data_IF_197045121685
#
_entry.id   IF_197045121685
#
_cell.length_a   1.000
_cell.length_b   1.000
_cell.length_c   1.000
_cell.angle_alpha   90.00
_cell.angle_beta   90.00
_cell.angle_gamma   90.00
#
_symmetry.space_group_name_H-M   'P 1'
#
loop_
_entity.id
_entity.type
_entity.pdbx_description
1 polymer ?
#
# COMPACT_ATOMS: atom_id res chain seq x y z
N UNK A 1 14.18 28.88 6.21
CA UNK A 1 13.28 28.82 5.66
C UNK A 1 13.66 29.65 4.70
N UNK A 2 13.75 29.46 3.21
CA UNK A 2 12.71 29.11 2.49
C UNK A 2 13.31 27.73 1.71
N UNK A 3 12.22 27.02 0.85
CA UNK A 3 10.94 26.83 1.17
C UNK A 3 10.72 24.97 0.50
N UNK A 4 10.50 24.46 1.48
CA UNK A 4 10.39 23.12 0.90
C UNK A 4 8.75 22.72 1.68
N UNK A 5 8.22 24.23 1.09
CA UNK A 5 6.70 24.00 0.66
C UNK A 5 6.44 22.19 -0.65
N UNK A 6 5.63 21.77 0.23
CA UNK A 6 5.03 21.02 -1.52
C UNK A 6 6.23 19.72 -1.71
N UNK A 7 6.41 18.84 -0.57
CA UNK A 7 6.37 17.19 -1.72
C UNK A 7 4.80 17.48 -2.27
N UNK A 8 5.09 17.73 -3.27
CA UNK A 8 3.92 17.60 -4.02
C UNK A 8 3.87 16.02 -4.48
N UNK A 9 3.30 15.56 -3.34
CA UNK A 9 3.27 13.89 -4.06
C UNK A 9 2.21 13.56 -5.24
N UNK A 10 1.40 14.82 -5.37
CA UNK A 10 1.28 14.64 -6.74
C UNK A 10 1.38 14.97 -8.22
N UNK A 11 2.97 15.06 -8.03
CA UNK A 11 3.62 15.77 -9.38
C UNK A 11 4.73 14.87 -9.83
N UNK A 12 4.85 13.93 -9.24
CA UNK A 12 6.27 12.74 -9.41
C UNK A 12 5.46 11.17 -9.71
N UNK A 13 5.04 10.84 -10.55
CA UNK A 13 4.73 9.49 -10.74
C UNK A 13 5.68 8.81 -9.80
N UNK A 14 4.38 7.13 -9.80
CA UNK A 14 5.10 6.22 -8.65
C UNK A 14 6.79 6.27 -8.71
N UNK A 15 7.12 5.65 -10.47
CA UNK A 15 8.31 5.81 -10.60
C UNK A 15 9.38 6.48 -10.14
N UNK A 16 9.52 7.71 -10.76
CA UNK A 16 10.36 8.95 -9.87
C UNK A 16 10.81 8.90 -8.67
N UNK A 17 8.89 8.27 -7.59
CA UNK A 17 9.64 8.62 -5.88
C UNK A 17 10.19 7.25 -5.84
N UNK A 18 10.05 6.05 -6.51
CA UNK A 18 10.59 4.77 -5.81
C UNK A 18 12.08 4.53 -6.79
N UNK A 19 12.43 5.62 -7.87
CA UNK A 19 13.71 5.77 -7.86
C UNK A 19 14.80 6.60 -7.31
N UNK A 20 13.36 7.47 -6.87
CA UNK A 20 14.44 8.67 -5.85
C UNK A 20 14.65 7.65 -4.72
N UNK A 21 13.53 7.22 -3.67
CA UNK A 21 13.57 6.53 -2.25
C UNK A 21 15.00 5.52 -2.40
N UNK A 22 14.69 4.71 -3.53
CA UNK A 22 16.44 3.75 -3.71
C UNK A 22 17.47 4.58 -3.93
N UNK A 23 17.38 5.56 -4.62
CA UNK A 23 18.60 6.78 -4.70
C UNK A 23 19.21 7.17 -3.35
N UNK A 24 18.05 6.86 -2.20
CA UNK A 24 18.25 7.87 -1.23
C UNK A 24 18.27 6.86 0.20
N UNK A 25 18.58 5.50 -0.18
CA UNK A 25 18.75 4.40 0.96
C UNK A 25 20.71 4.11 1.03
N UNK A 26 20.65 4.43 2.62
CA UNK A 26 22.10 4.39 3.21
C UNK A 26 23.17 3.01 2.94
N UNK A 27 24.06 2.58 2.10
CA UNK A 27 24.64 1.20 2.18
C UNK A 27 25.39 1.06 3.40
N UNK A 28 24.70 1.22 4.58
CA UNK A 28 24.92 -0.01 5.96
C UNK A 28 24.27 -1.13 5.90
N UNK A 29 25.58 -1.61 4.82
CA UNK A 29 25.72 -3.61 5.68
C UNK A 29 24.61 -4.11 6.06
N UNK A 30 23.94 -4.61 4.41
CA UNK A 30 23.62 -5.87 4.44
C UNK A 30 22.35 -6.36 3.29
N UNK A 31 22.39 -5.05 2.40
CA UNK A 31 21.10 -4.46 1.19
C UNK A 31 21.82 -4.37 0.14
N UNK A 32 22.85 -4.47 0.27
CA UNK A 32 24.15 -3.31 -0.93
C UNK A 32 23.61 -3.83 -2.29
N UNK A 33 23.51 -5.61 -2.59
CA UNK A 33 23.11 -5.97 -4.11
C UNK A 33 21.59 -5.87 -4.27
N UNK A 34 20.78 -5.63 -3.16
CA UNK A 34 19.52 -5.62 -3.18
C UNK A 34 19.35 -4.24 -3.84
N UNK A 35 19.88 -3.01 -3.22
CA UNK A 35 19.81 -1.84 -3.78
C UNK A 35 20.61 -1.45 -4.92
N UNK A 36 21.28 -2.10 -5.47
CA UNK A 36 21.50 -2.37 -6.76
C UNK A 36 20.70 -2.62 -7.74
N UNK A 37 20.13 -3.98 -7.33
CA UNK A 37 19.18 -4.60 -7.99
C UNK A 37 18.38 -3.77 -7.98
N UNK A 38 17.30 -3.33 -7.10
CA UNK A 38 16.00 -2.57 -7.18
C UNK A 38 16.39 -0.98 -8.18
N UNK A 39 17.61 -0.29 -8.00
CA UNK A 39 18.34 0.83 -9.09
C UNK A 39 18.07 0.33 -9.98
N UNK A 40 18.67 -0.32 -10.51
CA UNK A 40 18.50 -1.06 -12.30
C UNK A 40 17.55 -1.49 -12.37
N UNK A 41 16.13 -2.25 -11.87
CA UNK A 41 15.18 -2.41 -11.81
C UNK A 41 14.24 -1.33 -12.43
N UNK A 42 14.39 -0.03 -11.39
CA UNK A 42 13.80 1.20 -11.36
C UNK A 42 14.34 2.04 -12.10
N UNK A 43 15.49 1.68 -12.75
CA UNK A 43 16.16 2.30 -13.99
C UNK A 43 15.63 2.44 -15.13
N UNK A 44 15.21 0.91 -15.38
CA UNK A 44 14.18 0.35 -16.86
C UNK A 44 13.45 0.96 -17.20
N UNK A 45 13.98 1.55 -18.64
CA UNK A 45 12.50 2.56 -19.64
C UNK A 45 11.45 1.74 -19.56
N UNK A 46 11.52 0.17 -19.90
CA UNK A 46 10.82 -0.21 -19.78
C UNK A 46 9.51 -0.27 -18.72
N UNK A 47 10.01 -0.71 -17.51
CA UNK A 47 9.66 -0.76 -16.27
C UNK A 47 8.81 0.47 -16.10
N UNK A 48 9.54 1.53 -16.31
CA UNK A 48 8.95 3.19 -16.23
C UNK A 48 7.33 3.75 -17.17
N UNK A 49 7.23 2.76 -18.52
CA UNK A 49 6.69 3.22 -19.21
C UNK A 49 5.33 2.20 -18.50
N UNK A 50 5.60 0.36 -18.12
CA UNK A 50 4.72 -0.10 -17.58
C UNK A 50 3.88 0.74 -15.73
N UNK A 51 5.03 1.55 -15.66
CA UNK A 51 4.29 2.47 -14.00
C UNK A 51 3.61 3.33 -15.05
N UNK A 52 3.77 3.74 -15.51
CA UNK A 52 3.09 5.15 -16.29
C UNK A 52 1.71 5.02 -16.61
N UNK A 53 1.60 3.63 -17.61
CA UNK A 53 0.45 3.32 -18.37
C UNK A 53 -0.24 2.70 -16.76
N UNK A 54 0.24 2.03 -15.43
CA UNK A 54 -0.06 1.34 -14.47
C UNK A 54 -1.23 3.04 -13.98
N UNK A 55 -0.24 3.57 -13.90
CA UNK A 55 -1.17 4.84 -13.09
C UNK A 55 -1.98 5.33 -13.34
N UNK A 56 -2.01 5.65 -15.08
CA UNK A 56 -3.00 6.54 -16.02
C UNK A 56 -4.33 5.35 -15.97
N UNK A 57 -4.30 4.36 -16.08
CA UNK A 57 -5.20 3.03 -16.21
C UNK A 57 -5.99 3.62 -14.52
N UNK A 58 -5.36 3.02 -13.59
CA UNK A 58 -5.77 3.34 -12.04
C UNK A 58 -6.26 4.88 -12.07
N UNK A 59 -6.28 5.63 -12.80
CA UNK A 59 -6.95 7.35 -12.62
C UNK A 59 -8.31 7.08 -13.24
N UNK A 60 -8.27 5.80 -14.02
CA UNK A 60 -9.55 5.90 -14.69
C UNK A 60 -10.47 4.79 -13.67
N UNK A 61 -9.88 3.80 -13.00
CA UNK A 61 -10.70 3.20 -12.23
C UNK A 61 -11.34 3.95 -10.97
N UNK A 62 -10.77 4.99 -10.81
CA UNK A 62 -11.42 5.80 -9.71
C UNK A 62 -12.96 6.21 -10.32
N UNK A 63 -13.04 6.12 -11.64
CA UNK A 63 -14.05 7.08 -11.99
C UNK A 63 -14.85 5.92 -13.22
N UNK A 64 -15.08 4.16 -12.45
CA UNK A 64 -15.24 2.84 -12.84
C UNK A 64 -16.76 3.34 -12.66
N UNK A 65 -17.65 2.42 -13.79
CA UNK A 65 -19.20 2.58 -13.38
C UNK A 65 -19.00 1.54 -12.96
N UNK A 66 -20.27 1.34 -11.74
CA UNK A 66 -20.51 -0.09 -11.28
C UNK A 66 -21.27 -1.06 -11.83
N UNK A 67 -20.55 -2.37 -12.01
CA UNK A 67 -21.45 -2.64 -13.14
C UNK A 67 -22.84 -3.62 -12.81
N UNK A 68 -23.96 -3.47 -13.33
CA UNK A 68 -24.95 -3.87 -13.22
C UNK A 68 -25.36 -4.85 -12.73
N UNK A 69 -24.88 -5.91 -13.59
CA UNK A 69 -24.82 -7.12 -13.06
C UNK A 69 -22.89 -8.21 -13.21
N UNK A 70 -22.59 -9.18 -12.63
CA UNK A 70 -21.05 -9.84 -12.17
C UNK A 70 -21.46 -11.05 -13.75
N UNK A 71 -22.83 -11.25 -14.43
CA UNK A 71 -22.39 -12.62 -14.80
C UNK A 71 -23.51 -12.50 -16.00
N UNK A 72 -23.12 -11.22 -17.12
CA UNK A 72 -24.18 -10.91 -18.19
C UNK A 72 -23.71 -12.22 -19.31
N UNK A 73 -22.23 -13.24 -18.89
CA UNK A 73 -22.59 -14.28 -20.17
C UNK A 73 -23.26 -15.23 -19.83
N UNK A 74 -23.71 -15.90 -18.54
CA UNK A 74 -24.36 -16.49 -17.99
C UNK A 74 -26.21 -16.11 -18.42
N UNK A 75 -26.18 -14.48 -18.09
CA UNK A 75 -28.02 -14.08 -18.28
C UNK A 75 -27.95 -13.89 -19.65
N UNK A 76 -26.91 -14.06 -20.94
CA UNK A 76 -27.24 -14.16 -22.29
C UNK A 76 -27.26 -15.90 -22.78
N UNK A 77 -26.76 -16.54 -22.09
CA UNK A 77 -26.86 -18.51 -22.04
C UNK A 77 -28.41 -18.89 -21.69
N UNK A 78 -28.94 -18.21 -20.75
CA UNK A 78 -30.20 -18.28 -19.76
C UNK A 78 -31.57 -17.81 -21.32
N UNK A 79 -30.96 -16.77 -21.83
CA UNK A 79 -31.96 -16.04 -22.71
C UNK A 79 -31.76 -17.23 -24.17
N UNK A 80 -30.86 -17.41 -24.59
CA UNK A 80 -31.09 -18.45 -25.70
C UNK A 80 -31.01 -19.97 -25.10
N UNK A 81 -31.05 -20.23 -24.03
CA UNK A 81 -32.30 -21.58 -23.50
C UNK A 81 -33.54 -21.56 -23.38
N UNK A 82 -34.44 -20.20 -23.04
CA UNK A 82 -35.64 -20.27 -22.85
C UNK A 82 -36.73 -20.20 -24.19
N UNK A 83 -35.83 -20.73 -24.85
CA UNK A 83 -36.79 -20.90 -26.29
C UNK A 83 -37.94 -22.22 -26.06
N UNK A 84 -39.44 -21.58 -26.49
CA UNK A 84 -40.51 -22.54 -25.87
C UNK A 84 -41.35 -22.36 -27.21
N UNK A 85 -41.37 -22.17 -28.29
CA UNK A 85 -41.58 -22.17 -29.30
C UNK A 85 -41.51 -21.95 -30.44
N UNK A 86 -42.02 -21.47 -31.63
CA UNK A 86 -41.66 -20.82 -32.96
C UNK A 86 -41.49 -19.09 -32.91
N UNK A 87 -40.18 -19.04 -33.34
CA UNK A 87 -39.69 -17.86 -33.25
C UNK A 87 -40.10 -16.51 -33.56
N UNK A 88 -40.40 -15.27 -33.10
CA UNK A 88 -40.23 -14.26 -33.95
C UNK A 88 -39.18 -13.86 -34.43
N UNK A 89 -39.09 -12.71 -35.59
CA UNK A 89 -38.38 -12.56 -36.18
C UNK A 89 -37.17 -11.67 -35.34
N UNK A 90 -37.67 -10.71 -34.58
CA UNK A 90 -36.86 -9.99 -33.72
C UNK A 90 -35.90 -11.04 -32.81
N UNK A 91 -36.68 -11.98 -32.18
CA UNK A 91 -36.12 -13.62 -31.02
C UNK A 91 -34.76 -13.85 -32.10
N UNK A 92 -35.36 -14.24 -33.37
CA UNK A 92 -34.47 -14.93 -34.19
C UNK A 92 -33.33 -13.55 -34.38
N UNK A 93 -33.50 -12.79 -34.51
CA UNK A 93 -32.13 -11.54 -34.94
C UNK A 93 -31.37 -11.33 -33.36
N UNK A 94 -31.98 -11.27 -32.45
CA UNK A 94 -31.51 -11.19 -31.09
C UNK A 94 -30.79 -12.45 -30.52
N UNK A 95 -31.19 -13.64 -30.82
CA UNK A 95 -30.31 -14.95 -31.05
C UNK A 95 -29.29 -15.14 -31.37
N UNK A 96 -29.04 -14.83 -32.71
CA UNK A 96 -28.16 -14.66 -33.62
C UNK A 96 -27.50 -13.49 -33.26
N UNK A 97 -27.51 -12.55 -32.51
CA UNK A 97 -26.79 -11.14 -32.04
C UNK A 97 -25.88 -11.87 -30.92
N UNK A 98 -26.25 -12.42 -29.88
CA UNK A 98 -26.37 -13.27 -28.76
C UNK A 98 -25.32 -14.23 -29.34
N UNK A 99 -25.54 -14.84 -29.77
CA UNK A 99 -25.03 -16.29 -30.69
C UNK A 99 -23.14 -15.64 -31.28
N UNK A 100 -23.00 -14.31 -31.48
CA UNK A 100 -21.86 -13.89 -32.27
C UNK A 100 -20.32 -13.54 -31.67
N UNK A 101 -19.57 -14.29 -32.29
CA UNK A 101 -18.22 -14.34 -31.49
C UNK A 101 -17.95 -12.82 -30.15
N UNK A 102 -18.26 -11.91 -31.43
CA UNK A 102 -17.65 -10.68 -30.49
C UNK A 102 -18.32 -10.35 -29.62
N UNK A 103 -20.21 -10.03 -29.60
CA UNK A 103 -21.09 -10.03 -28.53
C UNK A 103 -20.56 -11.24 -27.15
N UNK A 104 -20.37 -12.10 -27.57
CA UNK A 104 -19.41 -13.42 -26.49
C UNK A 104 -18.39 -12.95 -25.84
N UNK A 105 -17.65 -12.56 -26.71
CA UNK A 105 -15.92 -11.73 -26.27
C UNK A 105 -16.19 -10.39 -25.16
N UNK A 106 -17.16 -9.59 -25.20
CA UNK A 106 -17.87 -8.62 -24.81
C UNK A 106 -18.53 -8.32 -23.51
N UNK A 107 -19.51 -9.71 -23.63
CA UNK A 107 -19.95 -10.35 -22.24
C UNK A 107 -19.32 -11.11 -21.19
N UNK A 108 -17.88 -11.76 -21.68
CA UNK A 108 -16.80 -12.71 -21.14
C UNK A 108 -15.85 -11.12 -20.68
N UNK A 109 -15.31 -10.45 -21.31
CA UNK A 109 -14.98 -9.37 -20.68
C UNK A 109 -15.38 -8.34 -19.88
N UNK A 110 -16.82 -8.18 -19.90
CA UNK A 110 -17.37 -7.71 -19.20
C UNK A 110 -17.17 -8.56 -17.42
N UNK A 111 -17.44 -9.38 -17.61
CA UNK A 111 -17.66 -10.51 -16.84
C UNK A 111 -16.41 -10.37 -15.91
N UNK A 112 -15.62 -10.56 -16.77
CA UNK A 112 -14.36 -10.59 -16.12
C UNK A 112 -13.98 -9.40 -15.57
N UNK A 113 -14.28 -7.84 -16.03
CA UNK A 113 -13.80 -6.79 -15.34
C UNK A 113 -14.64 -6.40 -14.10
N UNK A 114 -15.81 -6.86 -14.25
CA UNK A 114 -16.58 -7.01 -13.20
C UNK A 114 -15.94 -7.77 -12.30
N UNK A 115 -16.10 -8.67 -12.11
CA UNK A 115 -15.85 -9.54 -11.33
C UNK A 115 -14.30 -9.63 -10.43
N UNK A 116 -13.43 -8.88 -11.12
CA UNK A 116 -12.17 -8.32 -10.97
C UNK A 116 -11.00 -9.10 -10.82
N UNK A 117 -11.76 -10.26 -11.88
CA UNK A 117 -10.87 -11.76 -12.54
C UNK A 117 -9.94 -11.54 -13.35
N UNK A 118 -8.98 -10.35 -13.21
CA UNK A 118 -7.99 -9.54 -14.24
C UNK A 118 -6.55 -9.25 -13.18
N UNK A 119 -6.80 -9.57 -11.65
CA UNK A 119 -5.83 -9.49 -11.00
C UNK A 119 -4.52 -10.63 -11.13
N UNK A 120 -3.39 -10.69 -10.76
CA UNK A 120 -2.85 -11.92 -11.00
C UNK A 120 -3.15 -13.16 -9.63
N UNK A 121 -3.46 -14.22 -9.72
CA UNK A 121 -3.90 -15.07 -8.70
C UNK A 121 -3.03 -15.42 -7.93
N UNK A 122 -2.30 -14.81 -7.39
CA UNK A 122 -1.00 -15.35 -6.10
C UNK A 122 -1.09 -16.80 -5.94
N UNK A 123 0.34 -17.46 -6.04
CA UNK A 123 0.18 -18.94 -5.35
C UNK A 123 -0.47 -18.98 -3.98
N UNK A 124 -0.96 -19.67 -3.50
CA UNK A 124 -1.55 -20.07 -2.06
C UNK A 124 0.10 -19.83 -1.34
N UNK A 125 -0.16 -19.34 0.10
CA UNK A 125 0.96 -19.19 0.92
C UNK A 125 1.20 -20.70 1.19
N UNK A 126 2.65 -21.02 1.09
CA UNK A 126 2.91 -22.16 1.38
C UNK A 126 1.99 -22.01 3.14
N UNK A 127 1.76 -23.84 3.55
CA UNK A 127 1.52 -23.96 4.92
C UNK A 127 2.51 -24.09 6.04
N UNK A 128 3.94 -24.01 5.28
CA UNK A 128 4.74 -23.59 6.14
C UNK A 128 5.32 -22.28 6.58
N UNK A 129 4.94 -21.19 5.88
CA UNK A 129 4.84 -20.27 6.29
C UNK A 129 4.02 -19.72 7.64
N UNK A 130 4.83 -19.64 9.05
CA UNK A 130 4.22 -20.20 10.11
C UNK A 130 3.74 -18.56 10.57
N UNK A 131 2.14 -18.76 11.22
CA UNK A 131 1.23 -17.42 11.24
C UNK A 131 2.36 -16.57 11.81
N UNK A 132 3.41 -16.57 12.50
CA UNK A 132 4.75 -15.97 13.40
C UNK A 132 5.16 -14.75 12.43
N UNK A 133 5.02 -14.85 10.71
CA UNK A 133 4.84 -13.76 9.76
C UNK A 133 3.71 -12.96 10.27
N UNK A 134 3.45 -12.71 12.11
CA UNK A 134 3.11 -11.11 12.01
C UNK A 134 3.73 -10.08 11.47
N UNK A 135 3.64 -9.73 10.29
CA UNK A 135 4.09 -8.32 9.57
C UNK A 135 4.97 -7.21 10.61
N UNK A 136 5.86 -7.97 10.84
CA UNK A 136 6.94 -6.95 11.72
C UNK A 136 6.96 -5.79 10.68
N UNK A 137 6.19 -5.12 10.16
CA UNK A 137 6.32 -4.07 9.50
C UNK A 137 6.56 -2.84 10.32
N UNK A 138 7.75 -2.13 10.33
CA UNK A 138 8.59 -1.02 10.99
C UNK A 138 7.77 0.17 10.37
N UNK A 139 6.57 0.74 11.41
CA UNK A 139 6.13 2.42 11.38
C UNK A 139 7.19 3.21 11.30
N UNK A 140 7.39 3.85 10.21
CA UNK A 140 8.07 5.28 10.57
C UNK A 140 7.64 6.41 10.84
N UNK A 141 7.43 7.20 12.08
CA UNK A 141 6.33 7.98 12.55
C UNK A 141 7.57 9.26 12.50
N UNK A 142 6.61 10.43 12.54
CA UNK A 142 7.01 12.05 12.47
C UNK A 142 6.23 12.87 13.09
N UNK A 143 7.14 13.24 14.43
CA UNK A 143 5.76 13.90 14.99
C UNK A 143 6.71 15.01 15.54
N UNK A 144 5.56 16.13 15.30
CA UNK A 144 6.26 17.68 15.63
C UNK A 144 5.43 18.16 16.98
N UNK A 145 6.85 18.42 17.68
CA UNK A 145 5.87 18.77 19.06
C UNK A 145 6.47 20.18 19.19
N UNK A 146 5.70 21.12 19.65
CA UNK A 146 5.66 22.40 19.98
C UNK A 146 6.67 22.55 21.17
N UNK A 147 8.19 22.57 21.29
CA UNK A 147 8.62 23.01 22.95
C UNK A 147 8.28 22.36 24.45
N UNK A 148 6.64 20.90 23.74
CA UNK A 148 6.45 20.48 24.68
C UNK A 148 7.05 19.30 24.96
N UNK A 149 7.10 18.14 25.80
CA UNK A 149 7.62 16.90 25.86
C UNK A 149 6.07 16.20 24.86
N UNK A 150 6.61 14.80 24.05
CA UNK A 150 6.17 14.41 23.24
C UNK A 150 4.68 13.54 23.43
N UNK A 151 4.33 13.30 25.07
CA UNK A 151 3.49 13.36 25.69
C UNK A 151 2.71 11.45 25.74
N UNK A 152 3.54 11.20 25.83
CA UNK A 152 3.85 9.22 25.52
C UNK A 152 5.13 8.80 27.06
N UNK A 153 4.33 7.95 27.54
CA UNK A 153 5.38 7.10 28.70
C UNK A 153 6.03 5.77 27.81
N UNK A 154 7.08 5.59 28.33
CA UNK A 154 7.46 3.82 28.09
C UNK A 154 8.28 2.87 28.97
N UNK A 155 7.76 1.98 29.07
CA UNK A 155 8.30 0.81 29.71
C UNK A 155 9.89 0.15 28.96
N UNK A 156 10.12 -0.71 29.77
CA UNK A 156 10.88 -1.71 28.86
C UNK A 156 10.14 -3.31 29.60
N UNK A 157 10.22 -3.84 28.57
CA UNK A 157 9.63 -5.22 28.80
C UNK A 157 10.83 -6.17 29.23
N UNK A 158 10.85 -6.80 30.43
CA UNK A 158 11.91 -7.55 31.30
C UNK A 158 12.12 -8.59 30.24
N UNK A 159 11.28 -9.54 29.71
CA UNK A 159 11.67 -10.36 28.97
C UNK A 159 12.63 -10.51 28.26
N UNK A 160 11.75 -9.65 27.08
CA UNK A 160 12.78 -9.40 25.49
C UNK A 160 13.60 -8.08 25.99
N UNK A 161 12.95 -7.23 26.15
CA UNK A 161 14.23 -6.08 26.67
C UNK A 161 13.92 -5.04 25.69
N UNK A 162 12.61 -5.11 24.92
CA UNK A 162 12.04 -4.12 24.25
C UNK A 162 11.49 -2.82 24.87
N UNK A 163 11.77 -1.75 23.76
CA UNK A 163 11.16 -0.57 24.62
C UNK A 163 9.74 -0.23 24.33
N UNK A 164 8.42 -0.57 24.85
CA UNK A 164 7.22 -0.43 24.43
C UNK A 164 6.59 1.16 25.20
N UNK A 165 5.46 1.37 24.40
CA UNK A 165 4.65 2.88 24.46
C UNK A 165 4.09 2.07 25.74
N UNK A 166 3.82 2.44 26.70
CA UNK A 166 3.21 2.12 28.13
C UNK A 166 1.88 3.05 28.36
N UNK A 167 1.99 4.44 27.91
CA UNK A 167 0.34 5.34 28.06
C UNK A 167 0.69 6.49 26.97
N UNK A 168 -0.28 6.61 26.43
CA UNK A 168 -0.30 8.39 25.87
C UNK A 168 -1.05 9.30 26.40
N UNK A 169 -0.49 10.98 26.81
CA UNK A 169 -1.17 11.52 27.34
C UNK A 169 -1.78 12.43 26.57
N UNK A 170 -2.84 12.37 27.05
CA UNK A 170 -4.34 13.16 26.16
C UNK A 170 -3.80 14.69 25.62
N UNK A 171 -3.97 15.12 24.70
CA UNK A 171 -3.79 16.29 24.74
C UNK A 171 -2.18 16.71 24.19
N UNK A 172 -1.20 15.85 24.46
CA UNK A 172 0.32 15.49 24.09
C UNK A 172 0.23 15.45 22.76
N UNK A 173 1.85 15.89 22.11
CA UNK A 173 1.80 16.03 20.69
C UNK A 173 1.77 14.34 19.86
N UNK A 174 1.95 13.44 20.73
CA UNK A 174 1.63 11.78 20.37
C UNK A 174 0.20 11.68 19.86
N UNK A 175 -0.85 11.90 21.41
CA UNK A 175 -2.47 12.29 21.54
C UNK A 175 -2.64 12.69 20.14
N UNK A 176 -2.70 14.00 19.58
CA UNK A 176 -2.82 15.12 18.62
C UNK A 176 -2.25 14.00 17.56
N UNK A 177 -1.30 13.27 17.50
CA UNK A 177 -0.51 12.53 16.26
C UNK A 177 -1.64 11.65 16.13
N UNK A 178 -2.32 10.88 16.52
CA UNK A 178 -3.13 9.60 16.15
C UNK A 178 -2.51 8.67 15.48
N UNK A 179 -1.00 8.96 15.42
CA UNK A 179 0.08 7.55 14.57
C UNK A 179 0.33 7.14 15.57
N UNK A 180 0.93 7.10 17.03
CA UNK A 180 1.37 6.45 17.99
C UNK A 180 0.30 5.58 18.96
N UNK A 181 -0.20 4.35 19.32
CA UNK A 181 -0.98 3.57 20.13
C UNK A 181 0.22 2.75 21.44
N UNK A 182 -0.44 2.49 22.98
CA UNK A 182 0.02 2.20 23.73
C UNK A 182 0.02 0.87 22.64
N UNK A 183 1.33 0.18 23.34
CA UNK A 183 1.63 -1.53 22.66
C UNK A 183 2.84 -1.61 21.54
N UNK A 184 3.03 0.32 21.25
CA UNK A 184 3.85 0.19 20.07
C UNK A 184 5.20 0.11 20.26
N UNK A 185 6.13 -1.01 19.89
CA UNK A 185 7.46 -1.22 20.23
C UNK A 185 8.71 0.16 19.08
N UNK A 186 9.26 0.62 20.50
CA UNK A 186 10.49 1.22 19.76
C UNK A 186 11.49 1.00 19.50
N UNK A 187 11.60 0.86 18.20
CA UNK A 187 13.19 0.39 17.56
C UNK A 187 14.27 1.38 17.25
N UNK A 188 13.74 2.90 16.93
CA UNK A 188 14.74 3.84 16.56
C UNK A 188 14.11 5.22 17.02
N UNK A 189 15.25 6.59 17.39
CA UNK A 189 14.17 7.73 17.80
C UNK A 189 15.75 8.48 16.87
N UNK A 190 14.91 9.17 16.28
CA UNK A 190 15.81 10.35 15.53
C UNK A 190 17.58 9.88 15.66
N UNK A 191 17.26 8.91 14.77
CA UNK A 191 19.03 8.23 14.30
C UNK A 191 19.81 7.28 15.28
N UNK A 192 18.99 6.94 16.54
CA UNK A 192 19.53 6.36 17.13
C UNK A 192 18.53 4.91 18.09
N UNK A 193 19.23 3.83 17.49
CA UNK A 193 19.20 2.71 18.34
C UNK A 193 18.64 2.68 19.34
N UNK A 194 17.09 2.22 19.73
CA UNK A 194 16.81 2.03 21.47
C UNK A 194 16.74 0.62 22.34
N UNK A 195 17.38 -0.20 21.22
CA UNK A 195 17.07 -2.13 22.22
C UNK A 195 18.21 -1.86 22.75
N UNK A 196 19.45 -1.14 22.93
CA UNK A 196 20.51 -0.95 24.23
C UNK A 196 20.43 -0.23 25.03
N UNK A 197 19.40 0.96 24.66
CA UNK A 197 19.52 2.23 25.63
C UNK A 197 19.08 2.16 26.68
N UNK A 198 19.16 2.71 28.33
CA UNK A 198 18.92 3.00 29.57
C UNK A 198 17.57 3.82 29.37
N UNK A 199 16.43 3.43 30.07
CA UNK A 199 15.35 4.20 30.24
C UNK A 199 15.32 5.77 30.61
N UNK A 200 16.54 6.01 31.39
CA UNK A 200 16.75 7.63 31.26
C UNK A 200 17.40 7.65 30.29
N UNK A 201 18.36 7.67 29.49
CA UNK A 201 18.91 8.05 27.86
C UNK A 201 17.93 7.62 26.90
N UNK A 202 17.03 7.00 27.09
CA UNK A 202 15.84 6.83 25.92
C UNK A 202 14.70 8.43 26.40
N UNK A 203 14.98 8.47 27.30
CA UNK A 203 13.94 10.02 28.11
C UNK A 203 14.73 11.07 27.85
N UNK A 204 15.93 10.70 27.99
CA UNK A 204 16.98 12.12 27.33
C UNK A 204 17.04 12.33 25.69
N UNK A 205 16.98 11.26 24.96
CA UNK A 205 16.95 11.09 23.77
C UNK A 205 15.19 11.76 23.12
N UNK A 206 14.00 11.45 23.57
CA UNK A 206 12.91 11.69 23.10
C UNK A 206 13.08 13.09 24.05
N UNK A 207 13.03 13.59 24.60
CA UNK A 207 13.31 14.88 25.52
C UNK A 207 14.10 15.60 24.21
N UNK A 208 15.36 15.42 23.43
CA UNK A 208 16.50 16.44 23.05
C UNK A 208 15.72 17.03 21.94
N UNK A 209 15.74 18.28 21.32
CA UNK A 209 16.00 18.71 20.42
C UNK A 209 16.56 18.30 19.44
N UNK A 210 16.29 17.81 17.99
CA UNK A 210 17.04 17.86 16.96
C UNK A 210 17.63 19.74 16.56
N UNK A 211 18.46 20.14 17.46
CA UNK A 211 19.32 21.34 17.55
C UNK A 211 20.13 21.28 16.05
N UNK A 212 19.97 21.49 14.80
CA UNK A 212 20.67 21.48 13.85
C UNK A 212 22.47 22.16 14.33
N UNK A 213 23.45 21.17 14.69
CA UNK A 213 24.56 21.53 14.62
C UNK A 213 24.91 21.72 13.21
N UNK A 214 25.81 23.18 13.05
CA UNK A 214 26.38 23.46 11.40
C UNK A 214 27.82 21.98 10.95
#
# INVERSE_FOLDING_TARGET
WPVLSDFTFLEFGLHETLALLTSQLHPDANHKEDLVFLKDVFSEKSISYLMKIHEKLKQYEKQSPTPVLHSASCLAEDVEELQNGPLEDDERELLLLLSTPHLKAVLSAHDTVAQKKFDPVLPPLPDDLDDDLEEESVKIVRLVKNKEPLGATIRRDEATGAVIVARIMRGGAADRSGLVHVGDELREVNGNLITHKRPDEISQILVRKNGFSM
#
